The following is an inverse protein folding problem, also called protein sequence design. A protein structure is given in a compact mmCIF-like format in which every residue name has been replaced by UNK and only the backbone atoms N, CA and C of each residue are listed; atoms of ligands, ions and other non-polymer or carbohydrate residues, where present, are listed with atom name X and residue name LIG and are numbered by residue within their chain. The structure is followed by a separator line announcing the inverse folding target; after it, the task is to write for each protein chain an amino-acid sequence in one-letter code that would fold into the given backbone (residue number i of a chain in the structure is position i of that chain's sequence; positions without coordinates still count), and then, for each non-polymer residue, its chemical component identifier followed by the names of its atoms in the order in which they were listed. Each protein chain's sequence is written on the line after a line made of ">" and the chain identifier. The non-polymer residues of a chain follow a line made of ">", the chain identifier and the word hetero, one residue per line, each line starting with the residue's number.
data_IF_211636962834
#
_entry.id   IF_211636962834
#
_cell.length_a   1.000
_cell.length_b   1.000
_cell.length_c   1.000
_cell.angle_alpha   90.00
_cell.angle_beta   90.00
_cell.angle_gamma   90.00
#
_symmetry.space_group_name_H-M   'P 1'
#
loop_
_entity.id
_entity.type
_entity.pdbx_description
1 polymer ?
#
# COMPACT_ATOMS: atom_id res chain seq x y z
N UNK A 1 11.61 78.39 3.18
CA UNK A 1 12.38 77.13 3.34
C UNK A 1 13.06 77.14 4.13
N UNK A 2 12.37 75.76 4.71
CA UNK A 2 13.00 74.63 5.18
C UNK A 2 13.22 73.83 6.43
N UNK A 3 13.19 72.62 6.67
CA UNK A 3 13.32 72.14 7.78
C UNK A 3 11.58 72.21 9.04
N UNK A 4 12.09 71.18 10.25
CA UNK A 4 12.16 69.77 10.07
C UNK A 4 11.26 69.02 10.72
N UNK A 5 10.95 67.35 10.35
CA UNK A 5 10.33 67.05 10.93
C UNK A 5 10.06 66.93 13.06
N UNK A 6 9.39 65.82 13.45
CA UNK A 6 8.52 65.80 14.55
C UNK A 6 7.70 66.22 15.13
N UNK A 7 6.54 65.51 15.55
CA UNK A 7 6.78 64.42 16.45
C UNK A 7 5.19 64.31 16.25
N UNK A 8 4.85 62.61 16.24
CA UNK A 8 3.69 62.37 16.88
C UNK A 8 3.72 60.46 16.47
N UNK A 9 4.85 59.90 16.80
CA UNK A 9 5.14 58.54 17.30
C UNK A 9 4.95 58.41 18.77
N UNK A 10 3.88 58.18 19.39
CA UNK A 10 3.69 57.76 20.56
C UNK A 10 3.47 56.30 20.35
N UNK A 11 5.04 55.62 20.51
CA UNK A 11 5.68 54.51 20.80
C UNK A 11 4.70 54.56 22.02
N UNK A 12 3.54 53.16 22.26
CA UNK A 12 3.04 52.40 22.91
C UNK A 12 4.25 51.32 23.35
N UNK A 13 5.28 51.80 24.05
CA UNK A 13 6.08 50.59 24.99
C UNK A 13 5.70 49.65 25.60
N UNK A 14 5.13 48.46 24.80
CA UNK A 14 5.15 47.09 25.18
C UNK A 14 6.61 46.37 25.34
N UNK A 15 6.37 46.71 26.63
CA UNK A 15 8.02 45.56 26.89
C UNK A 15 7.81 44.08 26.85
N UNK A 16 8.51 43.71 25.96
CA UNK A 16 8.72 42.33 25.97
C UNK A 16 10.08 41.93 26.15
N UNK A 17 10.68 41.25 27.61
CA UNK A 17 11.78 41.28 28.06
C UNK A 17 12.83 40.54 26.84
N UNK A 18 12.64 40.08 25.44
CA UNK A 18 13.34 39.75 24.86
C UNK A 18 13.65 40.60 23.01
N UNK A 19 13.27 41.64 23.13
CA UNK A 19 13.88 42.16 22.28
C UNK A 19 13.73 42.10 20.59
N UNK A 20 12.74 41.83 20.23
CA UNK A 20 12.22 41.41 18.88
C UNK A 20 11.38 42.77 18.61
N UNK A 21 11.48 43.48 17.70
CA UNK A 21 10.63 44.55 17.06
C UNK A 21 10.17 44.06 16.02
N UNK A 22 9.00 43.85 16.20
CA UNK A 22 7.84 43.63 14.38
C UNK A 22 7.43 44.79 14.09
N UNK A 23 8.02 45.32 13.42
CA UNK A 23 7.16 46.46 12.66
C UNK A 23 5.58 46.07 12.25
N UNK A 24 4.91 45.68 12.82
CA UNK A 24 3.46 45.85 12.58
C UNK A 24 3.17 47.06 11.68
N UNK A 25 3.07 46.72 10.62
CA UNK A 25 2.01 47.80 9.78
C UNK A 25 0.63 47.76 10.35
N UNK A 26 0.07 48.37 11.51
CA UNK A 26 -1.11 48.51 12.02
C UNK A 26 -2.05 49.69 10.93
N UNK A 27 -2.13 49.07 9.62
CA UNK A 27 -3.20 49.81 9.00
C UNK A 27 -4.37 49.26 9.63
N UNK A 28 -5.08 50.57 10.55
CA UNK A 28 -6.52 50.63 10.94
C UNK A 28 -7.47 49.82 10.14
N UNK A 29 -8.01 49.06 10.29
CA UNK A 29 -9.21 48.22 9.80
C UNK A 29 -10.62 48.31 10.96
N UNK A 30 -11.50 49.03 10.67
CA UNK A 30 -12.52 49.22 11.28
C UNK A 30 -13.54 48.52 11.12
N UNK A 31 -13.31 47.10 11.68
CA UNK A 31 -14.98 46.55 11.94
C UNK A 31 -14.65 44.88 12.47
N UNK A 32 -13.36 44.56 12.81
CA UNK A 32 -12.86 43.43 13.27
C UNK A 32 -14.08 42.62 14.97
N UNK A 33 -14.91 42.19 14.80
CA UNK A 33 -15.59 41.98 15.95
C UNK A 33 -14.71 40.66 16.91
N UNK A 34 -15.38 40.35 18.13
CA UNK A 34 -14.50 39.60 19.29
C UNK A 34 -15.10 37.92 18.53
N UNK A 35 -15.34 37.84 17.74
CA UNK A 35 -15.40 36.41 17.32
C UNK A 35 -14.61 35.24 16.96
N UNK A 36 -13.09 36.63 16.49
CA UNK A 36 -11.99 35.71 15.77
C UNK A 36 -11.20 34.56 16.64
N UNK A 37 -10.95 34.88 17.67
CA UNK A 37 -10.45 33.79 18.90
C UNK A 37 -11.44 32.54 19.07
N UNK A 38 -12.43 32.26 18.39
CA UNK A 38 -13.33 30.76 18.96
C UNK A 38 -12.97 29.95 17.60
N UNK A 39 -12.54 30.71 16.01
CA UNK A 39 -12.54 30.27 14.87
C UNK A 39 -11.17 29.51 14.24
N UNK A 40 -10.06 30.07 15.35
CA UNK A 40 -8.53 29.01 15.03
C UNK A 40 -8.64 27.66 15.23
N UNK A 41 -9.14 27.61 16.50
CA UNK A 41 -9.17 25.96 17.59
C UNK A 41 -9.80 24.86 16.54
N UNK A 42 -10.96 25.39 15.76
CA UNK A 42 -11.20 24.40 14.55
C UNK A 42 -11.03 24.18 13.21
N UNK A 43 -10.38 24.69 12.48
CA UNK A 43 -9.68 25.14 11.33
C UNK A 43 -8.59 24.57 10.89
N UNK A 44 -7.82 24.11 12.01
CA UNK A 44 -6.61 23.26 11.74
C UNK A 44 -7.37 21.64 11.93
N UNK A 45 -7.70 21.46 12.50
CA UNK A 45 -9.35 20.27 12.56
C UNK A 45 -9.94 19.74 11.53
N UNK A 46 -10.76 20.64 10.75
CA UNK A 46 -10.83 20.66 9.08
C UNK A 46 -10.09 20.14 8.24
N UNK A 47 -9.11 21.02 8.30
CA UNK A 47 -8.23 20.82 7.27
C UNK A 47 -7.31 19.40 7.23
N UNK A 48 -6.90 18.87 8.34
CA UNK A 48 -6.83 17.92 8.79
C UNK A 48 -8.25 16.89 7.94
N UNK A 49 -9.18 16.87 8.77
CA UNK A 49 -10.38 16.08 8.05
C UNK A 49 -11.03 15.91 6.37
N UNK A 50 -10.11 17.06 5.83
CA UNK A 50 -10.02 17.46 4.34
C UNK A 50 -9.14 16.23 3.74
N UNK A 51 -7.76 16.35 4.08
CA UNK A 51 -6.84 15.32 3.73
C UNK A 51 -6.40 14.24 4.25
N UNK A 52 -6.85 13.88 5.48
CA UNK A 52 -7.15 12.37 5.75
C UNK A 52 -7.49 11.27 4.92
N UNK A 53 -8.64 11.77 4.35
CA UNK A 53 -9.74 10.58 3.38
C UNK A 53 -8.37 10.41 2.09
N UNK A 54 -7.48 11.36 1.89
CA UNK A 54 -6.70 11.39 0.48
C UNK A 54 -5.30 10.40 1.08
N UNK A 55 -5.14 10.70 2.05
CA UNK A 55 -4.35 10.02 2.63
C UNK A 55 -4.33 8.50 2.85
N UNK A 56 -6.05 8.71 3.29
CA UNK A 56 -5.84 6.90 3.84
C UNK A 56 -6.03 6.41 1.87
N UNK A 57 -6.69 6.84 0.94
CA UNK A 57 -6.71 6.44 -0.38
C UNK A 57 -5.29 5.77 -1.00
N UNK A 58 -4.15 6.65 -0.67
CA UNK A 58 -2.89 6.57 -0.71
C UNK A 58 -2.46 5.06 -0.25
N UNK A 59 -2.40 5.02 1.32
CA UNK A 59 -2.19 4.19 2.34
C UNK A 59 -2.81 2.79 2.17
N UNK A 60 -4.36 2.71 1.75
CA UNK A 60 -4.94 1.25 1.65
C UNK A 60 -5.02 1.01 -0.27
N UNK A 61 -4.96 1.64 -0.96
CA UNK A 61 -3.81 1.67 -2.49
C UNK A 61 -2.71 1.06 -2.25
N UNK A 62 -1.80 1.13 -1.57
CA UNK A 62 -0.24 0.66 -1.40
C UNK A 62 -0.40 -0.60 -0.62
N UNK A 63 -1.46 -0.72 0.42
CA UNK A 63 -1.24 -2.21 1.01
C UNK A 63 -1.59 -3.20 -0.11
N UNK A 64 -2.76 -2.97 -0.87
CA UNK A 64 -3.72 -3.93 -1.90
C UNK A 64 -2.21 -4.19 -3.10
N UNK A 65 -1.43 -3.23 -3.64
CA UNK A 65 -0.45 -3.57 -4.13
C UNK A 65 0.66 -4.39 -3.89
N UNK A 66 1.33 -4.06 -2.12
CA UNK A 66 1.69 -5.05 -1.65
C UNK A 66 1.46 -6.23 -1.23
N UNK A 67 -0.04 -6.51 -1.10
CA UNK A 67 -0.36 -7.92 -0.93
C UNK A 67 -0.63 -8.38 -2.35
N UNK A 68 -0.70 -7.71 -3.08
CA UNK A 68 -0.99 -8.62 -4.72
C UNK A 68 0.59 -9.52 -4.75
N UNK A 69 1.72 -8.47 -4.43
CA UNK A 69 3.10 -8.63 -4.62
C UNK A 69 3.90 -9.34 -3.53
N UNK A 70 3.21 -9.86 -2.31
CA UNK A 70 3.16 -10.71 -1.53
C UNK A 70 2.83 -12.35 -2.13
N UNK A 71 1.45 -11.87 -2.14
CA UNK A 71 0.58 -13.87 -3.12
C UNK A 71 1.44 -14.23 -4.38
N UNK A 72 1.98 -13.12 -5.20
CA UNK A 72 2.56 -13.39 -6.21
C UNK A 72 3.87 -14.35 -5.53
N UNK A 73 4.70 -13.70 -4.45
CA UNK A 73 6.09 -14.39 -4.49
C UNK A 73 5.49 -15.43 -3.60
N UNK A 74 4.60 -15.62 -2.67
CA UNK A 74 4.52 -17.06 -1.98
C UNK A 74 3.93 -18.04 -3.29
N UNK A 75 2.76 -17.61 -4.23
CA UNK A 75 2.68 -18.65 -5.40
C UNK A 75 3.81 -19.22 -6.24
N UNK A 76 5.16 -18.08 -6.31
CA UNK A 76 6.22 -18.97 -7.12
C UNK A 76 7.16 -20.05 -6.38
N UNK A 77 7.02 -19.85 -5.66
CA UNK A 77 7.90 -19.93 -4.03
C UNK A 77 6.73 -21.76 -3.65
N UNK A 78 5.68 -21.67 -3.97
CA UNK A 78 5.22 -23.05 -3.83
C UNK A 78 5.01 -23.78 -5.37
N UNK A 79 5.27 -23.18 -6.14
CA UNK A 79 5.92 -23.36 -7.48
C UNK A 79 7.45 -24.33 -7.60
N UNK A 80 8.05 -23.78 -7.11
CA UNK A 80 9.52 -24.09 -7.15
C UNK A 80 9.37 -25.07 -6.43
N UNK A 81 8.96 -25.41 -5.05
CA UNK A 81 8.88 -26.38 -4.25
C UNK A 81 8.05 -27.88 -4.50
N UNK A 82 6.84 -27.87 -5.47
CA UNK A 82 6.03 -28.43 -6.21
C UNK A 82 6.94 -29.19 -7.15
N UNK A 83 7.53 -28.11 -8.17
CA UNK A 83 8.41 -28.70 -8.88
C UNK A 83 9.59 -29.63 -8.64
N UNK A 84 10.17 -29.09 -7.32
CA UNK A 84 11.51 -29.99 -6.65
C UNK A 84 10.66 -31.16 -6.52
N UNK A 85 9.30 -31.60 -5.63
CA UNK A 85 8.90 -32.48 -5.31
C UNK A 85 8.66 -33.52 -6.54
N UNK A 86 8.53 -32.73 -7.93
CA UNK A 86 7.64 -33.73 -9.26
C UNK A 86 9.37 -33.81 -10.21
N UNK A 87 10.70 -33.27 -9.71
CA UNK A 87 11.73 -34.01 -10.49
C UNK A 87 12.10 -35.67 -9.51
N UNK A 88 10.96 -35.92 -8.81
CA UNK A 88 11.50 -37.28 -8.25
C UNK A 88 10.14 -38.30 -9.07
N UNK A 89 10.75 -39.03 -9.95
CA UNK A 89 9.58 -39.36 -11.10
C UNK A 89 8.69 -40.65 -10.34
N UNK A 90 9.26 -41.07 -9.06
CA UNK A 90 8.44 -42.16 -8.37
C UNK A 90 7.23 -41.62 -7.03
N UNK A 91 7.55 -39.82 -7.14
CA UNK A 91 6.30 -39.65 -6.24
C UNK A 91 5.01 -39.16 -6.75
N UNK A 92 3.39 -39.46 -6.14
CA UNK A 92 2.24 -39.25 -6.40
C UNK A 92 2.05 -37.40 -6.84
N UNK A 93 0.95 -37.39 -7.62
CA UNK A 93 0.93 -35.64 -8.01
C UNK A 93 -0.05 -35.22 -6.50
N UNK A 94 -0.47 -36.07 -5.86
CA UNK A 94 -1.31 -35.53 -4.41
C UNK A 94 0.36 -35.54 -3.63
N UNK A 95 1.17 -35.96 -3.64
CA UNK A 95 2.44 -35.59 -2.81
C UNK A 95 3.24 -34.42 -3.68
N UNK A 96 3.69 -34.06 -4.72
CA UNK A 96 3.63 -32.56 -5.40
C UNK A 96 2.67 -31.51 -5.27
N UNK A 97 1.22 -31.78 -4.82
CA UNK A 97 0.53 -30.66 -4.53
C UNK A 97 0.89 -30.49 -3.01
N UNK A 98 0.91 -31.57 -2.28
CA UNK A 98 0.98 -31.54 -0.96
C UNK A 98 2.50 -30.79 -0.72
N UNK A 99 3.73 -30.73 -1.14
CA UNK A 99 4.42 -30.16 -1.31
C UNK A 99 4.29 -28.77 -1.61
N UNK A 100 3.49 -28.58 -2.40
CA UNK A 100 3.44 -26.78 -2.68
C UNK A 100 2.74 -26.26 -2.19
N UNK A 101 1.50 -26.78 -1.45
CA UNK A 101 0.39 -26.39 -0.17
C UNK A 101 1.40 -25.78 1.12
N UNK A 102 2.19 -26.91 1.46
CA UNK A 102 2.91 -26.74 2.78
C UNK A 102 4.04 -25.90 2.76
N UNK A 103 4.65 -25.16 1.38
CA UNK A 103 5.11 -24.04 1.41
C UNK A 103 4.16 -22.43 1.56
N UNK A 104 3.04 -23.00 1.20
CA UNK A 104 2.53 -21.96 1.15
C UNK A 104 1.91 -21.45 2.50
N UNK A 105 1.42 -22.78 3.43
CA UNK A 105 0.62 -22.70 4.38
C UNK A 105 -0.36 -22.20 4.89
N UNK A 106 -0.42 -21.83 6.05
CA UNK A 106 -1.83 -20.88 6.25
C UNK A 106 -2.12 -19.34 5.67
N UNK A 107 -1.09 -19.28 4.75
CA UNK A 107 -1.21 -18.07 4.48
C UNK A 107 -2.45 -17.52 3.43
N UNK A 108 -2.16 -18.61 2.50
CA UNK A 108 -3.23 -18.76 1.22
C UNK A 108 -4.31 -19.73 1.40
N UNK A 109 -5.25 -20.10 1.17
CA UNK A 109 -6.53 -21.19 0.50
C UNK A 109 -5.90 -21.28 -0.46
N UNK A 110 -5.10 -22.57 -1.15
CA UNK A 110 -4.48 -23.49 -2.22
C UNK A 110 -5.17 -24.50 -2.43
N UNK A 111 -6.51 -24.39 -3.15
CA UNK A 111 -7.20 -26.01 -3.59
C UNK A 111 -6.39 -26.87 -4.78
N UNK A 112 -6.28 -27.80 -5.17
CA UNK A 112 -5.92 -29.14 -6.08
C UNK A 112 -6.04 -28.03 -7.54
N UNK A 113 -7.33 -27.57 -7.52
CA UNK A 113 -7.65 -27.24 -8.89
C UNK A 113 -6.45 -26.27 -9.25
N UNK A 114 -6.09 -25.07 -8.24
CA UNK A 114 -5.08 -24.35 -8.53
C UNK A 114 -3.73 -24.52 -8.86
N UNK A 115 -3.34 -25.75 -8.76
CA UNK A 115 -2.13 -26.29 -8.84
C UNK A 115 -2.05 -27.46 -9.98
N UNK A 116 -1.71 -27.01 -11.10
CA UNK A 116 -1.47 -27.75 -12.69
C UNK A 116 0.37 -28.29 -12.61
N UNK A 117 0.45 -29.85 -12.67
CA UNK A 117 1.18 -30.41 -13.37
C UNK A 117 1.15 -30.48 -14.60
N UNK A 118 2.17 -30.93 -14.93
CA UNK A 118 2.58 -31.15 -16.77
C UNK A 118 3.68 -31.74 -17.01
N UNK A 119 4.07 -32.78 -17.42
CA UNK A 119 3.24 -33.81 -17.72
C UNK A 119 2.44 -34.61 -16.01
N UNK A 120 1.23 -35.02 -16.26
CA UNK A 120 0.62 -35.36 -15.26
C UNK A 120 -0.27 -36.75 -15.39
N UNK A 121 -0.47 -37.85 -15.34
CA UNK A 121 0.45 -38.30 -13.92
C UNK A 121 1.53 -39.06 -14.17
N UNK A 122 2.13 -38.96 -15.30
CA UNK A 122 3.07 -39.91 -15.37
C UNK A 122 4.45 -39.02 -15.69
N UNK A 123 5.40 -39.43 -15.09
CA UNK A 123 6.58 -38.50 -15.24
C UNK A 123 7.83 -39.84 -15.90
N UNK A 124 8.55 -38.97 -16.39
CA UNK A 124 9.50 -40.09 -16.92
C UNK A 124 10.94 -39.66 -16.77
N UNK A 125 12.01 -40.20 -16.17
CA UNK A 125 13.23 -39.55 -16.30
C UNK A 125 13.79 -39.13 -17.48
N UNK A 126 14.89 -37.99 -17.19
CA UNK A 126 15.21 -36.77 -18.12
C UNK A 126 14.12 -36.41 -19.03
N UNK A 127 12.54 -35.92 -18.74
CA UNK A 127 11.71 -35.52 -19.35
C UNK A 127 11.25 -33.78 -18.26
N UNK A 128 11.25 -32.69 -19.16
CA UNK A 128 10.61 -31.77 -18.27
C UNK A 128 9.15 -31.61 -17.74
N UNK A 129 9.81 -31.45 -16.49
CA UNK A 129 7.93 -31.26 -15.47
C UNK A 129 8.22 -29.48 -15.16
N UNK A 130 6.83 -28.99 -15.45
CA UNK A 130 6.57 -27.71 -15.16
C UNK A 130 4.96 -28.08 -13.89
N UNK A 131 5.37 -27.21 -12.91
CA UNK A 131 4.29 -26.90 -12.07
C UNK A 131 3.90 -25.45 -12.09
N UNK A 132 2.62 -25.44 -12.69
CA UNK A 132 1.81 -24.08 -12.24
C UNK A 132 0.84 -23.38 -11.20
N UNK A 133 1.33 -23.21 -9.98
CA UNK A 133 0.21 -22.80 -9.09
C UNK A 133 -0.07 -21.38 -9.54
N UNK A 134 -1.73 -21.09 -9.60
CA UNK A 134 -2.43 -19.99 -9.31
C UNK A 134 -3.41 -19.28 -8.50
N UNK A 135 -3.90 -18.34 -8.39
CA UNK A 135 -4.28 -17.91 -7.32
C UNK A 135 -5.54 -16.71 -7.62
N UNK A 136 -6.34 -16.86 -7.26
CA UNK A 136 -7.42 -15.49 -6.86
C UNK A 136 -7.65 -14.73 -6.34
N UNK A 137 -6.55 -12.96 -6.43
CA UNK A 137 -6.22 -12.08 -5.99
C UNK A 137 -7.45 -11.26 -5.89
N UNK A 138 -8.03 -10.74 -5.07
CA UNK A 138 -8.90 -10.22 -4.95
C UNK A 138 -8.89 -8.48 -3.95
N UNK A 139 -8.76 -7.33 -4.45
CA UNK A 139 -8.52 -6.37 -3.39
C UNK A 139 -9.29 -6.06 -2.25
N UNK A 140 -8.63 -5.80 -1.25
CA UNK A 140 -9.60 -5.11 -0.27
C UNK A 140 -10.05 -3.74 -0.43
N UNK A 141 -9.87 -2.72 -1.21
CA UNK A 141 -10.37 -1.60 -1.35
C UNK A 141 -11.04 -1.60 -2.45
N UNK A 142 -13.02 -1.57 -2.51
CA UNK A 142 -13.83 -1.54 -3.22
C UNK A 142 -13.41 -0.18 -4.97
N UNK A 143 -12.43 0.34 -4.45
CA UNK A 143 -11.92 1.30 -5.44
C UNK A 143 -11.53 0.64 -6.13
N UNK A 144 -10.09 0.09 -5.96
CA UNK A 144 -9.55 -1.13 -6.90
C UNK A 144 -10.10 -1.80 -7.58
N UNK A 145 -11.05 -2.49 -6.85
CA UNK A 145 -11.66 -3.70 -7.40
C UNK A 145 -12.47 -3.35 -8.50
N UNK A 146 -13.07 -2.36 -8.47
CA UNK A 146 -13.68 -1.47 -9.35
C UNK A 146 -12.86 -0.88 -10.73
N UNK A 147 -11.69 -0.32 -10.50
CA UNK A 147 -10.57 -0.37 -11.69
C UNK A 147 -10.43 -1.95 -12.05
N UNK A 148 -10.22 -2.70 -11.18
CA UNK A 148 -9.75 -3.86 -11.86
C UNK A 148 -10.67 -4.86 -13.03
N UNK A 149 -11.61 -4.71 -12.80
CA UNK A 149 -13.24 -5.17 -13.50
C UNK A 149 -14.20 -6.06 -12.55
N UNK A 150 -14.25 -5.29 -10.86
CA UNK A 150 -15.23 -6.13 -9.75
C UNK A 150 -15.00 -7.59 -10.26
N UNK A 151 -14.03 -8.24 -9.76
CA UNK A 151 -13.99 -9.81 -10.20
C UNK A 151 -12.42 -10.02 -9.41
N UNK A 152 -12.21 -11.40 -9.19
CA UNK A 152 -10.93 -11.77 -9.02
C UNK A 152 -10.06 -11.46 -9.91
N UNK A 153 -8.61 -11.35 -9.95
CA UNK A 153 -7.67 -11.23 -10.82
C UNK A 153 -6.83 -12.28 -10.67
N UNK A 154 -6.27 -13.35 -11.96
CA UNK A 154 -5.77 -14.41 -11.86
C UNK A 154 -4.36 -14.25 -11.64
N UNK A 155 -3.92 -14.92 -10.61
CA UNK A 155 -2.25 -14.50 -10.62
C UNK A 155 -1.65 -15.80 -11.02
N UNK A 156 -0.42 -15.88 -11.16
CA UNK A 156 0.38 -17.42 -12.18
C UNK A 156 1.79 -17.71 -11.91
N UNK A 157 2.03 -18.29 -11.46
CA UNK A 157 3.11 -18.78 -11.44
C UNK A 157 3.84 -20.26 -11.84
N UNK A 158 4.80 -20.04 -12.54
CA UNK A 158 4.90 -21.65 -13.30
C UNK A 158 6.83 -21.54 -12.88
N UNK A 159 7.20 -23.13 -12.42
CA UNK A 159 8.32 -23.37 -12.27
C UNK A 159 8.45 -24.37 -13.32
N UNK A 160 9.51 -24.78 -13.98
CA UNK A 160 10.34 -26.21 -13.96
C UNK A 160 10.93 -26.66 -13.69
N UNK A 161 11.22 -27.92 -13.90
CA UNK A 161 13.18 -29.03 -13.51
C UNK A 161 12.89 -30.09 -14.71
N UNK A 162 13.61 -30.52 -14.84
CA UNK A 162 14.18 -32.18 -15.59
C UNK A 162 13.95 -33.42 -14.26
N UNK A 163 13.02 -33.85 -14.34
CA UNK A 163 12.81 -35.32 -13.67
C UNK A 163 14.14 -36.13 -14.02
N UNK A 164 14.88 -36.65 -12.73
CA UNK A 164 15.88 -37.31 -12.42
C UNK A 164 15.28 -39.00 -12.03
#
# INVERSE_FOLDING_TARGET
>A
MTNLLLQSVELCDIGDSNGVVIELFCSCIPGVSMDELRSSRGQSLVELALTLPILLLILLGGLDVGRAYFYQVTIANAAREGVRAASNYNLADADIRGAARNEVGATIALPDSNIAINPSPIRSSGQPVTVTVSYDFRALTPVLDRILGNGPVRLAASAAAVVQ
#
